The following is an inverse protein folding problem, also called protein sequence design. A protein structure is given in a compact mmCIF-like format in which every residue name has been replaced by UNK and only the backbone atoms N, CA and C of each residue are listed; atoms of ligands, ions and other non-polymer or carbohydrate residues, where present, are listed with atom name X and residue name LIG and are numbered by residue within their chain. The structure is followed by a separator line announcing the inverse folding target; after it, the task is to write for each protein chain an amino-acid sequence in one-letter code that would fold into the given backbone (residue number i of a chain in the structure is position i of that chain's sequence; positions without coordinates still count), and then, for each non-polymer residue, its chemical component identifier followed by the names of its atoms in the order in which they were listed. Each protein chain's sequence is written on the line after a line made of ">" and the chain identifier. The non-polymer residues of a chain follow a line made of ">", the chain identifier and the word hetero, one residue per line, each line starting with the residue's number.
data_IF_630313693499
#
_entry.id   IF_630313693499
#
_cell.length_a   1.000
_cell.length_b   1.000
_cell.length_c   1.000
_cell.angle_alpha   90.00
_cell.angle_beta   90.00
_cell.angle_gamma   90.00
#
_symmetry.space_group_name_H-M   'P 1'
#
loop_
_entity.id
_entity.type
_entity.pdbx_description
1 polymer ?
#
# COMPACT_ATOMS: atom_id res chain seq x y z
N UNK A 1 -35.71 28.16 -2.69
CA UNK A 1 -35.56 26.30 -2.67
C UNK A 1 -34.23 26.56 -1.79
N UNK A 2 -33.94 26.06 -0.48
CA UNK A 2 -32.67 25.50 0.09
C UNK A 2 -32.01 24.83 -0.91
N UNK A 3 -30.93 24.79 -1.36
CA UNK A 3 -30.00 24.07 -1.79
C UNK A 3 -29.34 22.80 -0.54
N UNK A 4 -29.87 21.78 -0.93
CA UNK A 4 -29.16 20.87 -0.48
C UNK A 4 -27.89 20.43 -0.58
N UNK A 5 -27.18 20.56 0.63
CA UNK A 5 -25.86 20.40 1.13
C UNK A 5 -25.55 19.35 0.16
N UNK A 6 -24.21 19.49 -1.01
CA UNK A 6 -23.71 18.35 -1.58
C UNK A 6 -22.50 17.64 -0.52
N UNK A 7 -23.67 16.19 -0.85
CA UNK A 7 -22.93 15.14 -0.04
C UNK A 7 -21.55 15.17 -0.45
N UNK A 8 -20.59 15.43 0.14
CA UNK A 8 -19.06 15.44 0.07
C UNK A 8 -19.11 13.36 -0.55
N UNK A 9 -18.27 14.04 -1.73
CA UNK A 9 -18.07 12.81 -2.53
C UNK A 9 -16.96 12.13 -2.16
N UNK A 10 -16.93 11.38 -0.72
CA UNK A 10 -15.46 10.80 -0.44
C UNK A 10 -14.43 10.07 -0.92
N UNK A 11 -14.59 9.48 -2.57
CA UNK A 11 -14.20 9.32 -3.22
C UNK A 11 -13.27 10.10 -4.23
N UNK A 12 -14.02 11.20 -4.44
CA UNK A 12 -13.74 12.64 -5.50
C UNK A 12 -12.56 13.10 -3.93
N UNK A 13 -12.94 13.49 -2.91
CA UNK A 13 -12.34 14.04 -2.14
C UNK A 13 -10.52 13.34 -2.10
N UNK A 14 -10.63 12.26 -1.79
CA UNK A 14 -9.51 11.28 -1.90
C UNK A 14 -8.42 11.33 -3.33
N UNK A 15 -9.55 11.00 -4.78
CA UNK A 15 -8.61 11.27 -5.29
C UNK A 15 -7.76 12.80 -5.57
N UNK A 16 -8.31 13.75 -5.08
CA UNK A 16 -8.12 14.82 -5.37
C UNK A 16 -6.57 15.02 -4.53
N UNK A 17 -6.72 14.83 -2.98
CA UNK A 17 -5.75 14.61 -2.70
C UNK A 17 -4.49 14.11 -2.86
N UNK A 18 -5.03 12.66 -3.67
CA UNK A 18 -3.68 11.64 -4.83
C UNK A 18 -3.16 12.75 -5.69
N UNK A 19 -4.00 13.28 -6.36
CA UNK A 19 -3.65 14.18 -7.53
C UNK A 19 -2.47 15.52 -6.74
N UNK A 20 -2.88 15.68 -6.08
CA UNK A 20 -2.78 17.22 -5.33
C UNK A 20 -1.41 16.89 -5.00
N UNK A 21 -1.17 15.60 -4.38
CA UNK A 21 0.48 14.64 -4.11
C UNK A 21 1.49 14.86 -4.96
N UNK A 22 0.56 14.21 -6.09
CA UNK A 22 1.23 13.79 -7.61
C UNK A 22 2.16 14.98 -8.10
N UNK A 23 1.53 16.51 -8.14
CA UNK A 23 1.60 17.58 -8.45
C UNK A 23 2.55 18.38 -7.84
N UNK A 24 2.29 17.81 -6.32
CA UNK A 24 3.72 18.40 -5.39
C UNK A 24 4.89 17.30 -5.58
N UNK A 25 4.91 16.52 -6.89
CA UNK A 25 6.18 15.58 -6.77
C UNK A 25 6.01 14.63 -5.27
N UNK A 26 5.10 14.42 -4.80
CA UNK A 26 4.95 13.42 -3.46
C UNK A 26 3.93 12.41 -4.42
N UNK A 27 4.82 10.85 -4.15
CA UNK A 27 4.55 9.80 -5.04
C UNK A 27 3.88 8.76 -3.35
N UNK A 28 2.42 9.05 -3.71
CA UNK A 28 1.86 8.94 -1.98
C UNK A 28 2.40 7.60 -2.14
N UNK A 29 2.84 6.24 -3.04
CA UNK A 29 2.85 4.86 -2.61
C UNK A 29 4.20 4.44 -2.00
N UNK A 30 5.21 5.32 -1.69
CA UNK A 30 6.34 5.55 -1.57
C UNK A 30 6.29 5.73 -0.12
N UNK A 31 6.75 4.63 0.63
CA UNK A 31 7.18 4.82 2.41
C UNK A 31 7.88 6.38 2.39
N UNK A 32 7.59 7.02 3.70
CA UNK A 32 8.06 7.88 4.15
C UNK A 32 9.73 8.03 4.32
N UNK A 33 10.40 7.05 4.07
CA UNK A 33 11.73 6.66 5.02
C UNK A 33 12.99 7.30 4.52
N UNK A 34 12.36 8.31 3.90
CA UNK A 34 14.22 9.30 3.24
C UNK A 34 13.60 10.74 3.79
N UNK A 35 11.92 10.92 4.27
CA UNK A 35 11.57 12.28 4.56
C UNK A 35 11.42 12.78 5.82
N UNK A 36 11.08 11.48 6.68
CA UNK A 36 10.69 11.34 7.98
C UNK A 36 11.03 9.89 8.70
N UNK A 37 11.45 9.79 9.88
CA UNK A 37 12.14 8.14 11.06
C UNK A 37 10.71 7.27 10.57
N UNK A 38 9.41 7.52 9.90
CA UNK A 38 8.42 6.97 10.04
C UNK A 38 8.76 5.50 9.07
N UNK A 39 8.62 3.98 9.41
CA UNK A 39 9.03 3.21 8.72
C UNK A 39 7.86 2.21 9.04
N UNK A 40 8.03 1.17 7.78
CA UNK A 40 6.81 0.13 7.67
C UNK A 40 5.96 0.73 7.10
N UNK A 41 5.00 -0.49 7.64
CA UNK A 41 3.27 -0.05 7.40
C UNK A 41 2.87 0.83 8.15
N UNK A 42 2.18 1.49 7.87
CA UNK A 42 1.19 2.33 9.26
C UNK A 42 0.02 1.18 10.36
N UNK A 43 0.42 1.17 11.45
CA UNK A 43 -0.76 0.74 12.18
C UNK A 43 -0.99 1.32 13.26
N UNK A 44 -2.14 0.97 13.68
CA UNK A 44 -2.65 1.62 15.43
C UNK A 44 -2.30 1.15 16.26
N UNK A 45 -1.90 2.49 16.96
CA UNK A 45 -0.94 2.62 17.74
C UNK A 45 -1.13 1.00 19.19
N UNK A 46 -2.68 1.67 19.52
CA UNK A 46 -3.24 0.49 20.66
C UNK A 46 -3.16 -1.15 20.15
N UNK A 47 -3.67 -1.22 18.88
CA UNK A 47 -4.32 -2.70 18.61
C UNK A 47 -2.90 -3.33 18.13
N UNK A 48 -1.73 -2.49 17.69
CA UNK A 48 -0.75 -2.70 16.61
C UNK A 48 -1.01 -3.41 15.37
N UNK A 49 -2.45 -3.51 14.85
CA UNK A 49 -2.96 -3.60 13.71
C UNK A 49 -2.55 -2.27 12.61
N UNK A 50 -1.80 -3.46 11.79
CA UNK A 50 -1.57 -2.79 10.78
C UNK A 50 -2.92 -2.13 9.79
N UNK A 51 -2.50 -1.29 8.89
CA UNK A 51 -3.81 -0.34 7.85
C UNK A 51 -3.03 -1.29 6.51
N UNK A 52 -4.23 -1.31 6.04
CA UNK A 52 -4.66 -2.41 4.92
C UNK A 52 -4.59 -1.67 3.25
N UNK A 53 -4.52 -1.72 2.10
CA UNK A 53 -4.91 -1.34 1.22
C UNK A 53 -4.78 0.41 1.24
N UNK A 54 -5.85 1.57 0.64
CA UNK A 54 -6.00 2.66 0.70
C UNK A 54 -5.42 3.42 1.40
N UNK A 55 -5.62 3.07 2.55
CA UNK A 55 -5.52 3.87 3.97
C UNK A 55 -3.81 3.91 4.63
N UNK A 56 -3.21 2.76 3.62
CA UNK A 56 -1.71 2.92 4.05
C UNK A 56 -0.92 3.84 2.98
N UNK A 57 -1.62 3.87 2.20
CA UNK A 57 -0.96 4.92 0.82
C UNK A 57 -1.69 6.65 1.82
N UNK A 58 -2.44 6.90 2.03
CA UNK A 58 -2.94 7.98 2.95
C UNK A 58 -2.47 8.50 3.77
N UNK A 59 -2.44 7.04 4.83
CA UNK A 59 -0.95 7.81 5.93
C UNK A 59 0.16 7.94 5.33
N UNK A 60 0.93 7.48 4.72
CA UNK A 60 2.38 7.89 3.99
C UNK A 60 2.24 9.00 3.42
N UNK A 61 1.41 9.27 2.38
CA UNK A 61 0.97 10.36 1.88
C UNK A 61 0.92 11.80 3.13
N UNK A 62 0.23 11.66 4.09
CA UNK A 62 -0.07 12.32 5.30
C UNK A 62 1.40 12.63 6.67
N UNK A 63 2.00 11.46 6.39
CA UNK A 63 3.76 11.68 7.11
C UNK A 63 4.42 12.64 6.47
N UNK A 64 4.32 12.56 4.73
CA UNK A 64 5.73 13.24 4.34
C UNK A 64 5.67 14.34 4.49
N UNK A 65 3.82 14.36 3.88
CA UNK A 65 4.10 15.87 3.72
C UNK A 65 3.49 16.71 5.09
N UNK A 66 3.12 15.88 6.28
CA UNK A 66 3.63 16.64 7.66
C UNK A 66 4.55 16.42 8.10
N UNK A 67 5.65 16.08 7.34
CA UNK A 67 7.43 15.36 8.48
C UNK A 67 6.77 14.42 9.32
N UNK A 68 5.99 13.63 9.93
CA UNK A 68 5.50 12.98 11.09
C UNK A 68 6.37 11.93 10.64
N UNK A 69 7.06 11.26 11.87
CA UNK A 69 8.38 10.29 12.74
C UNK A 69 7.77 9.09 13.20
N UNK A 70 7.03 9.04 13.28
CA UNK A 70 6.13 7.84 13.78
C UNK A 70 5.19 6.95 12.31
N UNK A 71 5.11 6.02 12.60
CA UNK A 71 4.50 4.82 11.79
C UNK A 71 3.11 4.38 12.70
N UNK A 72 3.06 4.69 13.57
CA UNK A 72 1.82 5.00 14.37
C UNK A 72 0.77 5.82 14.21
N UNK A 73 -0.78 5.31 14.59
CA UNK A 73 -1.63 6.00 14.63
C UNK A 73 -3.20 5.90 15.65
N UNK A 74 -3.66 7.08 16.01
CA UNK A 74 -4.43 6.62 17.01
C UNK A 74 -5.66 7.53 16.44
N UNK A 75 -6.92 7.22 16.90
CA UNK A 75 -8.53 8.31 16.70
C UNK A 75 -8.51 9.08 17.95
N UNK A 76 -8.55 10.59 18.13
CA UNK A 76 -9.03 10.88 19.20
C UNK A 76 -9.44 10.06 20.67
N UNK A 77 -10.24 9.71 20.28
CA UNK A 77 -10.95 8.71 21.86
C UNK A 77 -10.12 7.83 22.10
N UNK A 78 -9.53 7.30 21.04
CA UNK A 78 -8.25 6.57 21.82
C UNK A 78 -7.29 7.29 22.38
N UNK A 79 -6.60 8.54 21.97
CA UNK A 79 -5.68 9.13 22.10
C UNK A 79 -5.89 9.94 23.50
N UNK A 80 -7.46 10.54 24.04
CA UNK A 80 -7.63 10.59 25.41
C UNK A 80 -8.08 9.27 26.33
N UNK A 81 -7.91 7.74 25.81
CA UNK A 81 -8.41 6.69 26.22
C UNK A 81 -6.88 6.39 27.36
N UNK A 82 -5.92 6.81 26.71
CA UNK A 82 -4.71 6.52 26.61
C UNK A 82 -3.82 7.66 27.89
N UNK A 83 -4.80 8.53 28.12
CA UNK A 83 -3.80 10.43 28.79
C UNK A 83 -3.56 11.08 28.15
N UNK A 84 -3.21 11.11 26.26
CA UNK A 84 -2.75 11.31 25.38
C UNK A 84 -3.70 12.92 25.07
N UNK A 85 -3.37 14.16 24.71
CA UNK A 85 -3.99 15.26 23.66
C UNK A 85 -3.39 15.57 22.68
N UNK A 86 -4.37 15.57 21.77
CA UNK A 86 -3.99 16.04 20.26
C UNK A 86 -3.83 17.78 20.50
N UNK A 87 -2.59 17.98 19.97
CA UNK A 87 -2.13 19.37 20.44
C UNK A 87 -3.69 20.45 19.18
N UNK A 88 -3.48 21.66 20.16
CA UNK A 88 -4.98 22.66 19.83
C UNK A 88 -4.18 22.84 18.35
N UNK A 89 -4.97 22.76 17.37
CA UNK A 89 -4.99 22.96 15.70
C UNK A 89 -4.19 21.76 14.70
N UNK A 90 -3.81 20.71 15.69
CA UNK A 90 -3.81 19.41 14.79
C UNK A 90 -4.91 19.19 13.85
N UNK A 91 -4.59 18.67 12.38
CA UNK A 91 -5.57 17.59 11.81
C UNK A 91 -5.13 16.44 11.33
N UNK A 92 -6.11 15.83 11.68
CA UNK A 92 -6.61 14.51 11.63
C UNK A 92 -6.41 13.69 10.33
N UNK A 93 -5.67 12.99 10.06
CA UNK A 93 -5.72 12.42 8.70
C UNK A 93 -6.96 11.28 8.33
N UNK A 94 -8.12 11.48 7.52
CA UNK A 94 -8.97 10.79 6.59
C UNK A 94 -8.69 9.38 6.61
N UNK A 95 -9.46 8.40 7.41
CA UNK A 95 -8.93 6.91 6.50
C UNK A 95 -10.36 6.42 6.78
N UNK A 96 -10.46 5.31 5.67
CA UNK A 96 -11.71 4.56 6.13
C UNK A 96 -11.83 3.22 6.25
N UNK A 97 -12.75 2.80 6.74
CA UNK A 97 -13.26 1.07 6.76
C UNK A 97 -14.26 0.52 6.30
N UNK A 98 -14.21 -0.46 5.97
CA UNK A 98 -15.45 -1.14 5.10
C UNK A 98 -15.18 -2.22 6.15
N UNK A 99 -17.16 -2.43 5.72
CA UNK A 99 -17.23 -3.52 6.42
C UNK A 99 -19.10 -3.95 5.79
N UNK A 100 -18.75 -4.92 5.32
CA UNK A 100 -20.22 -5.78 5.09
C UNK A 100 -20.82 -5.88 5.94
N UNK A 101 -22.37 -5.21 6.33
CA UNK A 101 -23.34 -5.29 7.02
C UNK A 101 -24.51 -6.53 6.76
N UNK A 102 -24.81 -7.10 7.61
CA UNK A 102 -25.65 -8.37 7.79
C UNK A 102 -27.55 -7.03 7.65
N UNK A 103 -28.03 -7.30 6.96
CA UNK A 103 -29.67 -6.62 7.31
C UNK A 103 -30.72 -7.84 7.92
N UNK A 104 -31.13 -7.21 9.00
CA UNK A 104 -31.67 -7.78 9.69
C UNK A 104 -33.17 -7.68 9.39
N UNK A 105 -33.15 -8.80 8.31
CA UNK A 105 -35.04 -8.58 7.95
C UNK A 105 -36.04 -8.51 9.25
N UNK A 106 -37.28 -7.66 8.63
CA UNK A 106 -37.67 -7.08 9.95
C UNK A 106 -39.19 -7.41 9.27
N UNK A 107 -39.77 -8.51 8.25
CA UNK A 107 -40.48 -8.74 8.13
C UNK A 107 -40.25 -10.65 7.96
N UNK A 108 -40.94 -11.50 8.44
CA UNK A 108 -41.75 -12.74 8.59
C UNK A 108 -42.22 -13.23 7.15
N UNK A 109 -41.35 -12.64 6.38
CA UNK A 109 -41.96 -13.18 4.72
C UNK A 109 -40.44 -14.36 4.26
N UNK A 110 -41.55 -15.28 3.81
CA UNK A 110 -40.57 -16.30 3.44
C UNK A 110 -39.67 -16.29 1.99
N UNK A 111 -38.31 -15.45 2.30
CA UNK A 111 -37.52 -15.49 1.39
C UNK A 111 -35.74 -15.71 1.74
N UNK A 112 -35.13 -16.57 2.10
CA UNK A 112 -33.67 -15.75 3.37
C UNK A 112 -33.07 -16.37 2.18
N UNK A 113 -32.75 -14.85 1.66
CA UNK A 113 -31.22 -14.62 1.17
C UNK A 113 -31.20 -13.46 1.95
N UNK A 114 -30.05 -13.34 2.43
CA UNK A 114 -29.12 -13.03 3.74
C UNK A 114 -28.76 -11.31 2.90
N UNK A 115 -29.67 -10.40 2.62
CA UNK A 115 -29.27 -9.19 1.83
C UNK A 115 -27.55 -8.68 2.64
N UNK A 116 -27.08 -8.88 2.22
CA UNK A 116 -25.74 -7.94 2.79
C UNK A 116 -25.41 -6.66 1.77
N UNK A 117 -25.20 -5.64 2.82
CA UNK A 117 -24.73 -3.85 2.43
C UNK A 117 -23.30 -3.58 2.81
N UNK A 118 -22.55 -2.84 1.60
CA UNK A 118 -21.39 -2.36 2.28
C UNK A 118 -21.64 -1.45 2.67
N UNK A 119 -20.46 -1.03 4.54
CA UNK A 119 -20.66 0.21 4.75
C UNK A 119 -19.08 0.57 4.83
N UNK A 120 -18.82 1.85 4.48
CA UNK A 120 -18.12 2.92 4.27
C UNK A 120 -17.98 3.69 5.21
N UNK A 121 -17.32 3.65 6.63
CA UNK A 121 -17.50 4.63 7.42
C UNK A 121 -16.02 5.15 7.37
N UNK A 122 -15.76 6.14 7.30
CA UNK A 122 -14.73 7.72 7.76
C UNK A 122 -14.24 7.60 8.65
N UNK A 123 -12.87 7.20 9.17
CA UNK A 123 -12.56 8.09 10.68
C UNK A 123 -11.00 9.34 10.39
N UNK A 124 -11.31 9.97 11.27
CA UNK A 124 -9.77 10.67 11.42
C UNK A 124 -8.86 10.28 12.39
N UNK A 125 -7.48 9.78 12.58
CA UNK A 125 -6.72 9.47 12.78
C UNK A 125 -5.82 10.62 12.86
N UNK A 126 -4.75 10.37 13.95
CA UNK A 126 -3.74 11.49 14.16
C UNK A 126 -2.75 10.91 14.48
N UNK A 127 -1.56 10.89 13.80
CA UNK A 127 -0.39 10.49 14.60
C UNK A 127 0.37 10.39 15.80
N UNK A 128 0.93 9.95 16.24
CA UNK A 128 1.68 9.89 17.77
C UNK A 128 2.33 10.92 17.86
N UNK A 129 3.10 11.93 17.02
CA UNK A 129 3.58 13.14 16.91
C UNK A 129 2.89 14.14 17.03
N UNK A 130 1.76 14.04 16.90
CA UNK A 130 0.22 14.74 17.09
C UNK A 130 -0.41 14.91 18.45
N UNK A 131 0.30 14.07 19.51
CA UNK A 131 -0.37 14.02 20.66
C UNK A 131 0.46 14.08 21.75
N UNK A 132 0.43 15.25 22.52
CA UNK A 132 1.45 15.23 23.56
C UNK A 132 0.80 13.87 24.78
N UNK A 133 1.62 13.51 25.71
CA UNK A 133 1.41 12.52 26.66
C UNK A 133 1.58 10.97 26.02
N UNK A 134 1.60 10.57 24.93
CA UNK A 134 1.32 9.42 24.25
C UNK A 134 3.15 9.34 23.61
N UNK A 135 3.80 8.41 24.52
CA UNK A 135 5.10 8.15 23.93
C UNK A 135 5.16 7.19 22.89
N UNK A 136 6.15 7.01 21.49
CA UNK A 136 6.72 6.56 20.79
C UNK A 136 7.69 6.04 21.35
N UNK A 137 8.12 4.45 21.36
CA UNK A 137 9.29 3.37 21.17
C UNK A 137 9.88 3.69 19.97
N UNK A 138 10.95 5.35 19.87
CA UNK A 138 11.57 4.61 18.54
C UNK A 138 12.41 3.60 18.54
N UNK A 139 11.67 3.07 17.76
CA UNK A 139 12.40 1.66 16.63
C UNK A 139 13.09 2.44 15.53
N UNK A 140 14.34 2.93 16.11
CA UNK A 140 15.15 3.53 14.78
C UNK A 140 15.90 2.37 13.73
N UNK A 141 14.87 2.39 13.11
CA UNK A 141 15.72 1.15 12.57
C UNK A 141 17.13 2.08 11.63
N UNK A 142 18.41 1.12 11.46
CA UNK A 142 19.31 2.23 10.70
C UNK A 142 18.86 2.54 9.57
N UNK A 143 19.04 3.36 8.99
CA UNK A 143 19.22 3.43 7.82
C UNK A 143 20.71 2.63 7.11
N UNK A 144 20.51 1.89 6.48
CA UNK A 144 21.61 1.38 5.02
C UNK A 144 22.31 2.06 4.56
N UNK A 145 23.56 2.32 4.96
CA UNK A 145 24.71 3.37 4.26
C UNK A 145 24.24 2.55 2.66
N UNK A 146 24.79 3.69 1.37
CA UNK A 146 24.72 3.22 0.51
C UNK A 146 26.20 2.87 0.07
N UNK A 147 25.85 1.67 0.47
CA UNK A 147 27.31 0.78 0.10
C UNK A 147 26.31 -0.83 -0.75
N UNK A 148 28.08 -1.31 -1.30
CA UNK A 148 27.37 -2.74 -2.27
C UNK A 148 25.90 -3.22 -2.33
N UNK A 149 25.62 -3.91 -3.01
CA UNK A 149 24.60 -4.67 -2.85
C UNK A 149 24.70 -5.59 -2.23
N UNK A 150 24.40 -5.86 -1.04
CA UNK A 150 24.14 -6.49 -0.01
C UNK A 150 22.66 -7.28 -0.08
N UNK A 151 23.00 -8.89 0.01
CA UNK A 151 21.67 -9.66 -0.09
C UNK A 151 21.13 -9.59 1.17
N UNK A 152 19.24 -9.13 1.49
CA UNK A 152 19.21 -9.20 2.59
C UNK A 152 18.62 -10.86 2.88
N UNK A 153 19.08 -11.35 3.54
CA UNK A 153 18.46 -12.34 3.94
C UNK A 153 17.03 -13.05 4.06
N UNK A 154 16.20 -12.00 4.86
CA UNK A 154 14.79 -12.23 5.26
C UNK A 154 14.01 -11.57 3.57
N UNK A 155 14.71 -11.11 2.92
CA UNK A 155 14.40 -10.64 1.39
C UNK A 155 14.59 -12.03 0.76
N UNK A 156 15.42 -12.87 0.35
CA UNK A 156 15.52 -13.74 -0.27
C UNK A 156 15.05 -15.45 0.20
N UNK A 157 15.09 -15.30 1.15
CA UNK A 157 14.33 -16.17 1.84
C UNK A 157 12.58 -15.99 1.63
N UNK A 158 12.42 -14.83 1.34
CA UNK A 158 10.68 -14.69 1.54
C UNK A 158 10.78 -14.96 -0.19
N UNK A 159 11.30 -14.53 -1.42
CA UNK A 159 11.20 -14.84 -2.44
C UNK A 159 11.40 -16.44 -2.60
N UNK A 160 12.21 -16.85 -2.28
CA UNK A 160 12.37 -18.25 -2.23
C UNK A 160 10.89 -19.10 -1.96
N UNK A 161 10.35 -18.70 -0.96
CA UNK A 161 9.06 -19.07 -0.23
C UNK A 161 7.89 -18.81 -0.90
N UNK A 162 7.94 -18.18 -2.18
CA UNK A 162 6.77 -17.82 -3.14
C UNK A 162 7.37 -18.96 -4.22
N UNK A 163 8.25 -19.39 -4.29
CA UNK A 163 8.20 -20.79 -5.41
C UNK A 163 8.52 -19.90 -6.71
N UNK A 164 8.27 -18.67 -6.90
CA UNK A 164 8.54 -18.17 -8.40
C UNK A 164 10.13 -18.35 -8.99
N UNK A 165 10.23 -18.60 -10.46
CA UNK A 165 11.42 -19.03 -10.88
C UNK A 165 12.06 -17.47 -11.39
N UNK A 166 12.97 -17.18 -10.82
CA UNK A 166 13.60 -15.85 -11.05
C UNK A 166 15.00 -16.24 -11.82
N UNK A 167 15.29 -15.65 -13.36
CA UNK A 167 16.14 -15.57 -13.97
C UNK A 167 17.02 -14.55 -13.78
N UNK A 168 18.04 -14.25 -13.80
CA UNK A 168 18.91 -13.05 -13.43
C UNK A 168 19.63 -13.22 -14.82
N UNK A 169 20.06 -11.85 -15.77
CA UNK A 169 20.43 -11.96 -16.69
C UNK A 169 19.50 -10.77 -17.91
N UNK A 170 20.09 -10.34 -19.29
CA UNK A 170 19.38 -9.44 -19.79
C UNK A 170 19.40 -7.95 -19.24
N UNK A 171 18.57 -7.14 -20.44
CA UNK A 171 18.47 -5.67 -20.10
C UNK A 171 17.58 -5.07 -19.41
N UNK A 172 16.40 -5.45 -19.53
CA UNK A 172 15.34 -5.00 -18.20
C UNK A 172 14.46 -6.32 -17.29
N UNK A 173 13.80 -5.82 -16.01
CA UNK A 173 13.34 -6.65 -15.51
C UNK A 173 11.81 -6.78 -16.11
N UNK A 174 11.05 -7.49 -15.74
CA UNK A 174 9.91 -8.16 -16.10
C UNK A 174 9.54 -9.77 -15.63
N UNK A 175 8.20 -9.71 -15.45
CA UNK A 175 7.19 -10.74 -15.46
C UNK A 175 6.83 -11.50 -16.88
N UNK A 176 7.28 -13.03 -17.02
CA UNK A 176 6.78 -13.17 -18.06
C UNK A 176 5.59 -14.31 -18.58
N UNK A 177 4.72 -13.76 -18.50
CA UNK A 177 3.32 -14.52 -18.23
C UNK A 177 3.06 -15.70 -19.04
N UNK A 178 3.91 -16.23 -19.98
CA UNK A 178 3.88 -17.54 -20.79
C UNK A 178 4.35 -18.83 -20.79
N UNK A 179 5.56 -18.13 -19.55
CA UNK A 179 6.62 -18.91 -18.93
C UNK A 179 6.32 -19.71 -17.48
N UNK A 180 5.67 -18.13 -17.09
CA UNK A 180 5.28 -17.80 -15.24
C UNK A 180 6.76 -17.84 -14.57
N UNK A 181 7.66 -16.81 -15.27
CA UNK A 181 8.87 -16.80 -14.45
C UNK A 181 9.38 -15.03 -14.85
N UNK A 182 10.10 -14.83 -13.77
CA UNK A 182 10.78 -13.17 -13.45
C UNK A 182 12.15 -13.37 -14.13
N UNK A 183 12.17 -12.31 -15.15
CA UNK A 183 13.67 -11.81 -15.43
C UNK A 183 14.23 -10.69 -14.75
N UNK A 184 15.28 -10.39 -14.17
CA UNK A 184 16.10 -9.73 -13.23
C UNK A 184 17.07 -9.55 -14.02
N UNK A 185 17.43 -7.55 -13.78
CA UNK A 185 18.81 -7.70 -14.60
C UNK A 185 20.15 -8.22 -13.99
N UNK A 186 21.55 -8.75 -13.94
CA UNK A 186 22.42 -8.91 -13.62
C UNK A 186 22.23 -7.95 -12.34
N UNK A 187 22.62 -8.27 -11.28
CA UNK A 187 22.37 -7.55 -9.90
C UNK A 187 23.71 -6.37 -9.36
N UNK A 188 24.43 -6.28 -10.46
CA UNK A 188 25.68 -5.50 -10.25
C UNK A 188 24.98 -4.00 -11.11
N UNK A 189 24.27 -4.41 -12.01
CA UNK A 189 23.69 -2.67 -12.79
C UNK A 189 22.46 -2.58 -12.16
N UNK A 190 22.07 -2.70 -10.93
CA UNK A 190 21.59 -1.85 -9.84
C UNK A 190 22.36 -0.97 -9.27
N UNK A 191 21.71 0.23 -8.90
CA UNK A 191 22.52 1.62 -8.22
C UNK A 191 22.31 1.20 -6.62
N UNK A 192 21.58 0.31 -6.14
CA UNK A 192 21.37 -0.29 -4.82
C UNK A 192 20.86 -1.31 -4.33
N UNK A 193 20.95 -2.26 -3.26
CA UNK A 193 19.88 -3.00 -2.53
C UNK A 193 18.77 -2.49 -2.63
N UNK A 194 18.51 -1.58 -2.66
CA UNK A 194 16.51 -1.47 -2.26
C UNK A 194 16.21 -1.38 -3.46
N UNK A 195 16.72 -0.82 -4.91
CA UNK A 195 16.53 -0.83 -5.79
C UNK A 195 16.00 -1.96 -6.52
N UNK A 196 17.19 -3.04 -6.18
CA UNK A 196 17.76 -4.61 -6.54
C UNK A 196 15.78 -5.00 -6.21
N UNK A 197 15.58 -4.70 -5.30
CA UNK A 197 14.79 -5.54 -4.40
C UNK A 197 13.09 -4.97 -4.71
N UNK A 198 13.14 -3.12 -4.87
CA UNK A 198 12.41 -3.08 -5.48
C UNK A 198 11.68 -3.26 -6.82
N UNK A 199 12.42 -3.55 -7.78
CA UNK A 199 12.41 -3.75 -9.18
C UNK A 199 11.85 -5.64 -9.02
N UNK A 200 12.46 -6.66 -8.07
CA UNK A 200 11.88 -8.21 -8.02
C UNK A 200 10.30 -7.84 -7.23
N UNK A 201 10.43 -6.92 -6.36
CA UNK A 201 9.05 -6.83 -5.29
C UNK A 201 7.44 -6.42 -6.46
N UNK A 202 8.49 -5.33 -7.44
CA UNK A 202 6.97 -4.95 -8.81
C UNK A 202 6.72 -6.32 -9.54
N UNK A 203 8.02 -7.08 -9.65
CA UNK A 203 8.09 -8.20 -10.79
C UNK A 203 6.93 -9.29 -9.97
N UNK A 204 7.36 -9.51 -8.81
CA UNK A 204 6.21 -10.41 -8.51
C UNK A 204 5.02 -10.11 -8.09
N UNK A 205 5.00 -8.92 -7.83
CA UNK A 205 3.56 -8.39 -7.63
C UNK A 205 2.84 -8.52 -9.35
N UNK A 206 3.10 -8.42 -10.29
CA UNK A 206 2.79 -8.63 -11.50
C UNK A 206 2.54 -10.19 -11.41
N UNK A 207 3.10 -11.24 -11.14
CA UNK A 207 3.70 -12.66 -11.02
C UNK A 207 2.20 -13.20 -10.14
N UNK A 208 1.78 -12.26 -9.17
CA UNK A 208 0.69 -12.67 -8.55
C UNK A 208 -0.54 -12.36 -9.13
N UNK A 209 -0.65 -11.88 -10.15
CA UNK A 209 -1.40 -11.50 -11.48
C UNK A 209 -2.16 -12.85 -12.16
N UNK A 210 -1.47 -13.43 -12.51
CA UNK A 210 -1.46 -15.16 -13.55
C UNK A 210 -2.57 -15.58 -13.07
N UNK A 211 -3.48 -16.24 -14.25
CA UNK A 211 -4.64 -17.10 -14.23
C UNK A 211 -4.57 -17.94 -13.19
N UNK A 212 -3.67 -18.72 -13.13
CA UNK A 212 -3.73 -19.60 -11.48
C UNK A 212 -3.37 -18.83 -10.47
N UNK A 213 -3.50 -18.06 -10.11
CA UNK A 213 -3.38 -16.95 -8.59
C UNK A 213 -4.19 -16.23 -8.20
N UNK A 214 -3.67 -14.87 -8.27
CA UNK A 214 -4.97 -13.50 -8.75
C UNK A 214 -5.80 -13.36 -10.03
N UNK A 215 -5.96 -14.17 -11.32
CA UNK A 215 -6.38 -13.99 -12.28
C UNK A 215 -7.02 -12.40 -12.46
N UNK A 216 -5.61 -11.72 -12.76
CA UNK A 216 -6.19 -10.35 -12.85
C UNK A 216 -5.52 -10.08 -14.17
N UNK A 217 -6.55 -9.18 -15.27
CA UNK A 217 -6.89 -9.19 -16.78
C UNK A 217 -5.52 -8.19 -16.77
N UNK A 218 -4.51 -8.95 -17.38
CA UNK A 218 -3.35 -8.31 -17.68
C UNK A 218 -3.05 -8.07 -19.16
N UNK A 219 -4.39 -8.17 -20.07
CA UNK A 219 -3.77 -7.70 -21.33
C UNK A 219 -3.89 -6.71 -22.00
N UNK A 220 -3.59 -5.62 -21.28
CA UNK A 220 -3.44 -4.69 -21.98
C UNK A 220 -2.02 -4.43 -22.50
N UNK A 221 -1.60 -3.76 -24.04
CA UNK A 221 -0.87 -3.73 -24.74
C UNK A 221 -0.15 -2.97 -23.16
N UNK A 222 1.36 -2.68 -23.64
CA UNK A 222 2.54 -1.65 -23.11
C UNK A 222 1.75 -0.17 -23.59
N UNK A 223 1.62 0.86 -22.94
CA UNK A 223 0.83 1.87 -22.84
C UNK A 223 -0.40 2.53 -22.91
N UNK A 224 -1.23 1.50 -23.01
CA UNK A 224 -2.91 0.81 -22.70
C UNK A 224 -3.11 1.52 -21.15
N UNK A 225 -4.43 1.63 -21.24
CA UNK A 225 -5.50 2.28 -19.59
C UNK A 225 -4.85 0.79 -18.85
N UNK A 226 -5.19 -0.48 -19.22
CA UNK A 226 -5.07 -1.36 -18.48
C UNK A 226 -4.08 -1.75 -18.09
N UNK A 227 -3.04 -1.23 -19.31
CA UNK A 227 -1.71 -1.60 -18.61
C UNK A 227 -0.93 -0.52 -17.36
N UNK A 228 -1.32 0.68 -17.75
CA UNK A 228 -1.07 1.51 -16.67
C UNK A 228 -1.60 1.32 -15.06
N UNK A 229 -2.93 0.70 -15.50
CA UNK A 229 -3.44 0.42 -14.24
C UNK A 229 -2.86 -0.99 -13.73
N UNK A 230 -2.22 -1.83 -14.51
CA UNK A 230 -1.69 -3.44 -13.52
C UNK A 230 -0.06 -2.93 -12.94
N UNK A 231 0.28 -1.62 -13.81
CA UNK A 231 1.53 -0.83 -13.19
C UNK A 231 1.66 0.00 -12.17
N UNK A 232 0.26 0.42 -11.98
CA UNK A 232 0.02 1.13 -10.79
C UNK A 232 0.05 0.26 -9.28
N UNK A 233 -0.50 -0.98 -9.88
CA UNK A 233 -0.84 -2.47 -8.73
C UNK A 233 0.16 -3.13 -8.61
N UNK A 234 1.54 -2.99 -9.61
CA UNK A 234 2.58 -3.38 -9.30
C UNK A 234 3.62 -2.15 -8.08
N UNK A 235 3.20 -1.23 -8.71
CA UNK A 235 4.08 -0.32 -7.77
C UNK A 235 3.82 -0.17 -6.07
N UNK A 236 2.17 -0.56 -6.18
CA UNK A 236 1.16 -0.21 -4.73
C UNK A 236 2.17 -1.38 -4.11
N UNK A 237 1.98 -2.88 -5.12
CA UNK A 237 2.23 -3.88 -4.34
C UNK A 237 3.67 -4.00 -4.02
N UNK A 238 4.77 -3.78 -4.20
CA UNK A 238 5.96 -3.62 -4.04
C UNK A 238 6.10 -3.07 -2.60
N UNK A 239 5.85 -1.66 -2.71
CA UNK A 239 5.57 -1.11 -1.92
C UNK A 239 4.92 -1.43 -0.44
N UNK A 240 4.13 -1.88 -0.34
CA UNK A 240 3.59 -2.60 0.58
C UNK A 240 4.51 -3.94 1.06
N UNK A 241 4.87 -4.99 0.02
CA UNK A 241 5.90 -5.68 -0.02
C UNK A 241 7.23 -5.40 1.04
N UNK A 242 7.92 -4.34 0.32
CA UNK A 242 9.30 -3.64 0.96
C UNK A 242 8.87 -3.40 2.44
N UNK A 243 7.93 -2.53 2.75
CA UNK A 243 7.74 -1.88 3.83
C UNK A 243 7.32 -3.01 4.94
N UNK A 244 6.87 -3.90 4.69
CA UNK A 244 6.67 -5.27 5.34
C UNK A 244 8.12 -6.09 5.98
N UNK A 245 8.82 -6.19 4.78
CA UNK A 245 10.00 -6.26 4.63
C UNK A 245 11.62 -6.13 5.50
N UNK A 246 10.84 -4.44 6.19
CA UNK A 246 12.18 -3.68 6.27
C UNK A 246 12.48 -3.03 5.65
N UNK A 247 12.65 -3.15 4.41
CA UNK A 247 13.32 -2.97 2.93
C UNK A 247 12.89 -1.30 2.93
N UNK A 248 14.21 -0.34 3.02
CA UNK A 248 14.39 1.06 2.72
C UNK A 248 14.55 1.46 1.14
N UNK A 249 13.73 2.43 0.59
CA UNK A 249 13.92 2.91 -0.47
C UNK A 249 13.20 3.38 -1.61
N UNK A 250 13.53 3.61 -2.85
CA UNK A 250 12.29 4.18 -3.63
C UNK A 250 11.53 2.94 -4.85
N UNK A 251 10.26 3.21 -4.93
CA UNK A 251 10.25 2.42 -6.04
C UNK A 251 9.49 3.03 -7.34
N UNK A 252 10.58 2.99 -8.29
CA UNK A 252 10.87 3.88 -9.01
C UNK A 252 10.33 3.26 -10.62
N UNK A 253 9.18 3.65 -11.11
CA UNK A 253 8.96 3.62 -12.43
C UNK A 253 8.17 5.51 -13.15
N UNK A 254 9.02 6.44 -13.43
CA UNK A 254 8.30 7.47 -13.22
C UNK A 254 7.64 7.84 -14.73
N UNK A 255 8.00 7.10 -15.63
CA UNK A 255 7.07 6.83 -17.07
C UNK A 255 5.55 6.82 -16.96
N UNK A 256 4.72 6.54 -15.68
CA UNK A 256 3.06 6.29 -15.85
C UNK A 256 2.60 7.52 -14.87
N UNK A 257 3.40 8.30 -14.29
CA UNK A 257 2.63 9.10 -13.61
C UNK A 257 1.91 10.44 -14.32
N UNK A 258 2.17 10.39 -15.77
CA UNK A 258 1.39 11.47 -16.29
C UNK A 258 0.13 10.36 -16.53
N UNK A 259 0.29 9.17 -17.13
CA UNK A 259 -1.15 8.81 -17.39
C UNK A 259 -1.68 8.13 -16.40
N UNK A 260 -1.13 8.29 -15.20
CA UNK A 260 -2.01 7.77 -13.85
C UNK A 260 -3.12 9.28 -13.43
N UNK A 261 -2.13 10.08 -13.24
CA UNK A 261 -2.67 11.54 -13.47
C UNK A 261 -4.31 11.64 -14.34
N UNK A 262 -3.93 11.58 -15.86
CA UNK A 262 -5.26 11.47 -16.61
C UNK A 262 -6.13 10.31 -16.04
N UNK A 263 -5.96 9.12 -15.82
CA UNK A 263 -6.80 7.95 -14.96
C UNK A 263 -7.52 8.69 -14.09
N UNK A 264 -6.90 8.92 -13.17
CA UNK A 264 -7.21 9.45 -11.69
C UNK A 264 -8.25 10.67 -11.84
N UNK A 265 -7.46 11.71 -12.91
CA UNK A 265 -8.68 12.84 -13.66
C UNK A 265 -10.25 12.30 -13.68
N UNK A 266 -9.73 11.30 -14.33
CA UNK A 266 -11.14 10.49 -15.18
C UNK A 266 -12.45 9.29 -14.28
N UNK A 267 -11.41 8.73 -13.55
CA UNK A 267 -12.18 7.77 -12.62
C UNK A 267 -12.01 8.18 -11.39
N UNK A 268 -12.24 8.72 -10.39
CA UNK A 268 -12.60 8.98 -8.80
C UNK A 268 -12.17 7.57 -7.81
N UNK A 269 -12.65 6.35 -8.82
CA UNK A 269 -12.60 4.72 -8.03
C UNK A 269 -10.98 4.39 -8.52
N UNK A 270 -10.25 4.90 -9.38
CA UNK A 270 -9.08 4.16 -9.91
C UNK A 270 -8.09 4.07 -9.09
N UNK A 271 -7.76 4.60 -8.20
CA UNK A 271 -6.87 4.24 -7.11
C UNK A 271 -7.44 3.42 -6.02
N UNK A 272 -8.64 3.66 -5.85
CA UNK A 272 -9.24 2.72 -4.96
C UNK A 272 -9.33 1.50 -5.53
N UNK A 273 -9.26 1.18 -6.80
CA UNK A 273 -9.55 -0.34 -7.26
C UNK A 273 -7.79 -0.55 -7.70
N UNK A 274 -7.20 -0.09 -7.76
CA UNK A 274 -5.78 -0.43 -8.26
C UNK A 274 -4.93 -0.55 -6.28
N UNK A 275 -5.02 -0.30 -5.39
CA UNK A 275 -4.68 -0.19 -4.09
C UNK A 275 -5.30 -1.45 -3.37
N UNK A 276 -6.92 -1.57 -4.06
CA UNK A 276 -7.48 -3.31 -3.14
C UNK A 276 -6.59 -4.14 -3.90
N UNK A 277 -6.63 -4.33 -5.72
CA UNK A 277 -5.87 -5.09 -6.46
C UNK A 277 -4.40 -5.80 -5.43
N UNK A 278 -3.48 -4.18 -5.45
CA UNK A 278 -2.26 -4.32 -4.63
C UNK A 278 -2.80 -4.79 -3.12
N UNK A 279 -3.15 -4.70 -2.56
CA UNK A 279 -3.26 -4.94 -1.33
C UNK A 279 -3.74 -7.00 -1.34
N UNK A 280 -4.16 -7.04 -2.23
CA UNK A 280 -4.89 -8.87 -2.49
C UNK A 280 -3.52 -9.50 -2.87
N UNK A 281 -2.41 -8.96 -3.80
CA UNK A 281 -1.37 -9.20 -4.36
C UNK A 281 -0.36 -9.38 -2.88
N UNK A 282 -0.21 -8.38 -2.39
CA UNK A 282 0.90 -8.61 -0.83
C UNK A 282 0.28 -10.12 0.14
N UNK A 283 -0.82 -9.55 -0.33
CA UNK A 283 -1.31 -10.98 0.89
C UNK A 283 -0.94 -12.40 0.59
N UNK A 284 -1.45 -12.30 -0.51
CA UNK A 284 -1.23 -13.82 -1.21
C UNK A 284 0.46 -13.69 -1.60
N UNK A 285 1.39 -12.89 -1.69
CA UNK A 285 2.39 -12.84 -1.40
C UNK A 285 3.19 -13.58 -0.01
N UNK A 286 2.53 -12.82 1.15
CA UNK A 286 2.37 -13.05 2.82
C UNK A 286 2.11 -14.37 3.11
N UNK A 287 1.09 -14.77 2.47
CA UNK A 287 0.36 -15.87 2.72
C UNK A 287 1.51 -17.18 2.77
N UNK A 288 2.42 -17.16 1.23
CA UNK A 288 3.07 -17.99 0.94
C UNK A 288 4.55 -18.05 2.05
N UNK A 289 4.62 -16.87 2.85
CA UNK A 289 5.69 -17.01 3.20
C UNK A 289 5.31 -18.12 4.97
N UNK A 290 3.87 -17.84 5.53
CA UNK A 290 3.48 -18.20 6.53
C UNK A 290 3.23 -19.52 6.23
N UNK A 291 2.83 -20.17 5.39
CA UNK A 291 2.41 -21.64 4.60
C UNK A 291 3.17 -22.83 5.09
N UNK A 292 4.64 -22.00 4.62
CA UNK A 292 5.76 -22.48 4.39
C UNK A 292 6.46 -23.01 5.62
N UNK A 293 6.41 -21.42 6.51
CA UNK A 293 7.20 -22.01 8.24
C UNK A 293 5.95 -23.12 9.11
N UNK A 294 5.00 -22.54 8.67
CA UNK A 294 4.15 -24.01 9.58
C UNK A 294 4.07 -25.30 8.71
N UNK A 295 4.80 -25.56 7.97
CA UNK A 295 5.31 -26.94 7.47
C UNK A 295 6.72 -27.33 8.42
N UNK A 296 7.49 -26.21 8.53
CA UNK A 296 9.10 -26.32 8.90
C UNK A 296 8.99 -26.58 10.53
N UNK A 297 7.99 -26.06 11.13
CA UNK A 297 7.53 -26.30 12.56
C UNK A 297 7.06 -27.73 12.93
#
# INVERSE_FOLDING_TARGET
>A
MATKPMKNDFYQDITNQVIEALEQGVKPWSCPWDVTHASGIPCNYQSQTEYKGLNIMLLWMSAQLNRFSSNKWLTYKQSKALGGQVRKGEKGTAIFFFKIVEKKNRHEDDNDEQDTYAMLRTFKVFNVDQIDGIEDDEVAMARPERDEIALIDEAERFIQQTGVSIRYGGQKAFYRPSTDDVVIPERERFASTADLYATIMHELTHWTGHQSRLDRDSKGRFGSKDYAFEELIAELGAAFTMADLGIVGDVQHESYIANWLEALKNDKRYVFKAAAQASKAHQYLMSLNEMKISKAA
#
